data_IF_584807245585
#
_entry.id   IF_584807245585
#
_cell.length_a   1.000
_cell.length_b   1.000
_cell.length_c   1.000
_cell.angle_alpha   90.00
_cell.angle_beta   90.00
_cell.angle_gamma   90.00
#
_symmetry.space_group_name_H-M   'P 1'
#
loop_
_entity.id
_entity.type
_entity.pdbx_description
1 polymer ?
#
# COMPACT_ATOMS: atom_id res chain seq x y z
N UNK A 1 38.87 -24.10 -27.94
CA UNK A 1 38.28 -24.24 -26.63
C UNK A 1 37.24 -22.99 -26.16
N UNK A 2 36.10 -24.06 -26.11
CA UNK A 2 34.54 -23.39 -25.60
C UNK A 2 34.72 -23.70 -24.14
N UNK A 3 34.60 -22.68 -23.77
CA UNK A 3 34.35 -22.93 -21.97
C UNK A 3 32.70 -22.22 -21.87
N UNK A 4 31.80 -23.41 -21.62
CA UNK A 4 30.86 -23.49 -21.24
C UNK A 4 30.67 -23.17 -19.68
N UNK A 5 29.98 -21.85 -19.87
CA UNK A 5 29.50 -21.41 -18.25
C UNK A 5 28.73 -22.01 -17.30
N UNK A 6 28.58 -22.90 -16.50
CA UNK A 6 27.50 -23.38 -15.79
C UNK A 6 26.09 -22.25 -15.52
N UNK A 7 25.19 -23.01 -16.05
CA UNK A 7 23.92 -22.76 -15.76
C UNK A 7 23.16 -22.33 -14.29
N UNK A 8 23.72 -21.34 -13.94
CA UNK A 8 22.77 -21.04 -12.28
C UNK A 8 21.13 -21.75 -12.30
N UNK A 9 21.28 -23.29 -12.10
CA UNK A 9 19.24 -23.97 -11.98
C UNK A 9 19.06 -23.64 -10.66
N UNK A 10 18.18 -22.03 -10.56
CA UNK A 10 17.76 -21.46 -9.78
C UNK A 10 16.17 -22.75 -9.32
N UNK A 11 16.32 -23.98 -8.56
CA UNK A 11 15.07 -24.55 -8.29
C UNK A 11 14.06 -23.39 -7.49
N UNK A 12 13.22 -23.40 -7.89
CA UNK A 12 12.02 -23.00 -7.12
C UNK A 12 11.77 -23.33 -5.84
N UNK A 13 12.11 -23.33 -4.88
CA UNK A 13 11.83 -23.38 -3.24
C UNK A 13 10.61 -23.89 -3.02
N UNK A 14 10.10 -24.75 -2.49
CA UNK A 14 8.57 -25.10 -2.42
C UNK A 14 7.90 -24.33 -1.58
N UNK A 15 6.82 -23.53 -2.67
CA UNK A 15 5.51 -23.36 -2.21
C UNK A 15 5.34 -23.55 -0.51
N UNK A 16 5.88 -23.07 0.73
CA UNK A 16 5.64 -23.89 2.08
C UNK A 16 4.12 -22.88 2.78
N UNK A 17 3.01 -23.78 2.35
CA UNK A 17 1.68 -23.63 2.59
C UNK A 17 1.27 -23.68 4.26
N UNK A 18 1.11 -22.07 4.97
CA UNK A 18 0.88 -22.71 6.16
C UNK A 18 -0.07 -23.21 6.95
N UNK A 19 0.15 -24.18 7.71
CA UNK A 19 -1.04 -24.75 9.05
C UNK A 19 -2.19 -23.51 8.96
N UNK A 20 -3.27 -23.65 9.54
CA UNK A 20 -4.28 -23.11 9.78
C UNK A 20 -4.08 -22.57 11.23
N UNK A 21 -3.12 -23.48 12.27
CA UNK A 21 -2.88 -23.02 13.70
C UNK A 21 -1.94 -21.95 13.27
N UNK A 22 -0.96 -22.05 12.24
CA UNK A 22 0.21 -21.33 12.48
C UNK A 22 0.05 -19.77 11.98
N UNK A 23 -1.53 -19.84 10.89
CA UNK A 23 -2.11 -18.69 10.28
C UNK A 23 -2.72 -18.26 11.72
N UNK A 24 -3.29 -19.06 12.39
CA UNK A 24 -4.05 -18.11 13.58
C UNK A 24 -3.03 -17.29 14.75
N UNK A 25 -1.52 -17.96 14.73
CA UNK A 25 -0.29 -17.44 15.51
C UNK A 25 -0.60 -16.26 15.21
N UNK A 26 0.04 -16.59 14.08
CA UNK A 26 0.37 -14.89 12.99
C UNK A 26 -0.43 -13.95 13.10
N UNK A 27 -1.89 -14.28 12.88
CA UNK A 27 -3.06 -13.33 13.26
C UNK A 27 -2.79 -12.73 14.14
N UNK A 28 -2.73 -13.82 15.32
CA UNK A 28 -2.59 -12.95 16.44
C UNK A 28 -1.23 -12.46 16.79
N UNK A 29 -0.43 -12.12 16.95
CA UNK A 29 0.83 -11.84 16.92
C UNK A 29 1.09 -10.32 15.80
N UNK A 30 0.03 -10.61 14.65
CA UNK A 30 -0.02 -9.15 13.98
C UNK A 30 -0.77 -7.98 14.52
N UNK A 31 -1.75 -8.76 15.18
CA UNK A 31 -2.68 -8.04 16.21
C UNK A 31 -2.17 -7.11 17.43
N UNK A 32 -1.52 -8.24 18.28
CA UNK A 32 -0.36 -7.62 19.02
C UNK A 32 0.44 -6.47 18.82
N UNK A 33 1.32 -6.51 17.64
CA UNK A 33 2.42 -6.11 17.00
C UNK A 33 1.38 -4.25 16.96
N UNK A 34 0.09 -4.34 15.92
CA UNK A 34 -1.06 -3.40 15.83
C UNK A 34 -0.95 -2.55 17.28
N UNK A 35 -1.59 -3.31 18.26
CA UNK A 35 -1.84 -2.54 19.61
C UNK A 35 -0.67 -2.03 20.42
N UNK A 36 0.76 -2.35 20.29
CA UNK A 36 2.11 -1.89 20.46
C UNK A 36 2.63 -0.98 18.96
N UNK A 37 1.34 0.07 18.58
CA UNK A 37 1.65 0.90 17.51
C UNK A 37 2.73 0.42 16.46
N UNK A 38 3.03 -0.54 16.49
CA UNK A 38 4.55 -0.67 15.20
C UNK A 38 3.32 -0.61 13.95
N UNK A 39 4.05 0.29 13.25
CA UNK A 39 4.06 0.51 11.68
C UNK A 39 3.90 -0.96 10.99
N UNK A 40 3.19 -0.47 9.70
CA UNK A 40 2.77 -2.00 8.99
C UNK A 40 4.20 -2.33 7.56
N UNK A 41 4.90 -1.03 7.81
CA UNK A 41 6.05 -2.26 6.65
C UNK A 41 6.90 -2.63 7.92
N UNK A 42 7.01 -2.22 8.95
CA UNK A 42 7.96 -3.30 10.25
C UNK A 42 7.44 -4.86 10.49
N UNK A 43 5.58 -4.48 10.98
CA UNK A 43 5.55 -5.55 10.94
C UNK A 43 5.30 -6.68 9.60
N UNK A 44 5.13 -6.42 8.38
CA UNK A 44 5.80 -6.86 7.36
C UNK A 44 7.05 -7.62 6.91
N UNK A 45 7.53 -7.17 7.26
CA UNK A 45 9.37 -7.24 7.88
C UNK A 45 9.46 -8.27 8.37
N UNK A 46 9.18 -8.31 9.75
CA UNK A 46 9.29 -9.29 11.18
C UNK A 46 8.73 -10.66 10.48
N UNK A 47 7.35 -10.38 10.31
CA UNK A 47 6.65 -11.73 10.19
C UNK A 47 7.16 -12.60 8.44
N UNK A 48 7.77 -11.56 8.09
CA UNK A 48 8.09 -12.06 6.62
C UNK A 48 9.33 -12.72 6.44
N UNK A 49 10.51 -12.32 8.13
CA UNK A 49 11.87 -13.02 8.31
C UNK A 49 11.44 -14.04 9.16
N UNK A 50 10.70 -14.57 9.90
CA UNK A 50 10.04 -15.50 11.30
C UNK A 50 9.84 -16.66 10.37
N UNK A 51 9.16 -16.38 9.62
CA UNK A 51 7.78 -17.20 8.92
C UNK A 51 7.94 -18.26 7.57
N UNK A 52 9.30 -16.94 7.13
CA UNK A 52 9.76 -17.43 5.63
C UNK A 52 8.67 -16.91 4.31
N UNK A 53 7.36 -15.66 4.91
CA UNK A 53 6.96 -15.32 3.27
C UNK A 53 6.86 -14.18 3.00
N UNK A 54 6.78 -14.41 1.60
CA UNK A 54 6.43 -12.80 1.01
C UNK A 54 5.72 -11.54 2.26
N UNK A 55 6.84 -10.11 1.49
CA UNK A 55 6.15 -9.37 2.51
C UNK A 55 4.22 -9.31 1.54
N UNK A 56 4.25 -9.21 0.39
CA UNK A 56 2.87 -9.39 -0.34
C UNK A 56 1.76 -10.31 0.09
N UNK A 57 2.53 -11.64 1.05
CA UNK A 57 1.59 -12.75 1.27
C UNK A 57 1.34 -12.69 2.62
N UNK A 58 1.71 -11.44 3.81
CA UNK A 58 1.78 -10.78 5.28
C UNK A 58 1.05 -9.93 5.14
N UNK A 59 0.59 -9.46 4.18
CA UNK A 59 -0.71 -8.36 3.69
C UNK A 59 -1.79 -8.63 4.04
N UNK A 60 -2.07 -10.33 3.67
CA UNK A 60 -3.77 -10.92 3.82
C UNK A 60 -3.48 -10.88 5.24
N UNK A 61 -2.55 -11.25 6.02
CA UNK A 61 -3.21 -11.68 7.84
C UNK A 61 -2.59 -10.17 8.19
N UNK A 62 -2.20 -9.23 7.71
CA UNK A 62 -2.40 -7.97 8.36
C UNK A 62 -3.96 -7.27 8.24
N UNK A 63 -5.07 -7.67 7.07
CA UNK A 63 -5.57 -7.26 6.69
C UNK A 63 -7.43 -7.86 7.45
N UNK A 64 -6.29 -9.67 7.85
CA UNK A 64 -7.18 -9.97 8.31
C UNK A 64 -7.60 -9.72 10.15
N UNK A 65 -5.90 -9.88 10.32
CA UNK A 65 -5.65 -9.41 12.16
C UNK A 65 -6.82 -8.28 12.10
N UNK A 66 -6.54 -6.83 11.54
CA UNK A 66 -7.57 -5.72 11.39
C UNK A 66 -9.19 -5.62 11.58
N UNK A 67 -9.16 -6.57 10.23
CA UNK A 67 -10.89 -7.29 10.40
C UNK A 67 -11.53 -7.57 11.85
N UNK A 68 -10.24 -8.74 12.48
CA UNK A 68 -10.95 -9.24 13.40
C UNK A 68 -10.82 -8.19 14.52
N UNK A 69 -9.92 -7.38 14.45
CA UNK A 69 -9.74 -6.26 15.81
C UNK A 69 -11.02 -5.44 15.37
N UNK A 70 -11.13 -4.98 14.50
CA UNK A 70 -12.97 -4.18 14.31
C UNK A 70 -13.93 -4.84 14.89
N UNK A 71 -13.93 -6.14 14.43
CA UNK A 71 -15.22 -6.82 15.03
C UNK A 71 -15.38 -6.98 16.75
N UNK A 72 -13.86 -6.86 16.88
CA UNK A 72 -13.83 -6.96 17.99
C UNK A 72 -14.29 -5.82 19.04
N UNK A 73 -14.29 -4.51 18.32
CA UNK A 73 -14.75 -3.50 18.98
C UNK A 73 -16.15 -3.27 18.79
N UNK A 74 -17.12 -4.03 19.70
CA UNK A 74 -18.40 -3.42 20.06
C UNK A 74 -18.77 -1.67 19.86
N UNK A 75 -17.64 -1.51 19.89
CA UNK A 75 -17.75 0.48 20.18
C UNK A 75 -18.68 0.91 18.72
N UNK A 76 -20.01 1.53 19.12
CA UNK A 76 -20.74 2.56 17.95
C UNK A 76 -19.42 3.21 16.86
N UNK A 77 -19.96 3.20 15.79
CA UNK A 77 -19.26 3.65 14.69
C UNK A 77 -18.78 5.18 15.51
N UNK A 78 -20.02 5.92 15.37
CA UNK A 78 -20.04 7.01 15.60
C UNK A 78 -18.91 7.41 17.14
N UNK A 79 -18.92 6.87 18.33
CA UNK A 79 -17.65 6.87 19.29
C UNK A 79 -16.34 6.50 18.77
N UNK A 80 -16.38 5.78 17.67
CA UNK A 80 -15.27 5.56 17.22
C UNK A 80 -14.34 6.47 16.51
N UNK A 81 -15.18 7.41 16.02
CA UNK A 81 -15.08 8.45 14.83
C UNK A 81 -14.96 9.70 15.78
N UNK A 82 -15.38 9.50 16.80
CA UNK A 82 -15.18 11.09 18.13
C UNK A 82 -13.85 10.79 18.81
N UNK A 83 -13.23 9.47 19.36
CA UNK A 83 -11.97 9.04 19.57
C UNK A 83 -11.10 9.25 18.69
N UNK A 84 -11.58 8.99 17.53
CA UNK A 84 -10.15 9.49 15.58
C UNK A 84 -9.99 11.00 16.21
N UNK A 85 -11.08 11.56 16.54
CA UNK A 85 -11.11 12.89 15.86
C UNK A 85 -9.81 13.73 16.89
N UNK A 86 -10.42 13.34 18.34
CA UNK A 86 -9.66 14.03 19.15
C UNK A 86 -8.14 13.52 19.32
N UNK A 87 -7.81 12.27 19.09
CA UNK A 87 -6.58 11.62 18.52
C UNK A 87 -6.01 12.65 17.73
N UNK A 88 -6.26 13.05 16.51
CA UNK A 88 -5.75 13.70 15.89
C UNK A 88 -5.98 14.93 15.92
N UNK A 89 -6.75 15.50 16.81
CA UNK A 89 -6.30 16.90 16.85
C UNK A 89 -5.21 17.32 18.11
N UNK A 90 -5.48 16.06 18.76
CA UNK A 90 -4.11 16.64 19.98
C UNK A 90 -2.79 16.11 19.19
N UNK A 91 -3.06 15.55 18.29
CA UNK A 91 -1.15 15.62 17.15
C UNK A 91 -1.43 17.06 16.69
N UNK A 92 -2.17 18.03 16.14
CA UNK A 92 -2.28 18.86 15.62
C UNK A 92 -1.91 20.19 16.53
N UNK A 93 -2.77 19.91 17.96
CA UNK A 93 -2.13 20.67 18.91
C UNK A 93 -0.74 20.47 19.95
N UNK A 94 -0.23 19.56 19.31
CA UNK A 94 1.09 18.97 20.01
C UNK A 94 2.09 20.00 19.75
N UNK A 95 2.84 20.45 20.72
CA UNK A 95 4.17 21.58 20.08
C UNK A 95 4.98 21.18 19.31
N UNK A 96 5.47 19.65 19.82
CA UNK A 96 6.66 19.04 19.29
C UNK A 96 6.00 18.11 17.70
N UNK A 97 4.82 18.43 17.63
CA UNK A 97 4.48 17.29 16.10
C UNK A 97 4.89 18.34 14.93
N UNK A 98 6.13 17.00 14.15
CA UNK A 98 6.29 18.01 12.82
C UNK A 98 5.34 18.41 11.97
N UNK A 99 5.71 19.16 11.50
CA UNK A 99 4.68 20.04 9.92
C UNK A 99 4.39 18.26 9.13
N UNK A 100 4.59 17.53 8.81
CA UNK A 100 4.15 16.36 8.08
C UNK A 100 3.04 15.88 9.08
N UNK A 101 3.37 15.49 9.93
CA UNK A 101 2.52 15.03 10.99
C UNK A 101 0.96 15.62 10.93
N UNK A 102 1.38 16.87 11.50
CA UNK A 102 0.54 18.39 11.77
C UNK A 102 -0.83 17.73 10.01
N UNK A 103 0.37 18.15 9.26
CA UNK A 103 -0.46 17.66 7.82
C UNK A 103 -1.23 16.38 7.32
N UNK A 104 -0.83 15.57 8.07
CA UNK A 104 -1.13 13.61 7.75
C UNK A 104 -2.48 13.87 8.96
N UNK A 105 -2.74 14.50 10.56
CA UNK A 105 -3.43 14.52 11.21
C UNK A 105 -4.74 15.62 10.23
N UNK A 106 -4.53 16.73 9.55
CA UNK A 106 -5.54 17.40 9.30
C UNK A 106 -6.36 16.63 7.50
N UNK A 107 -5.85 15.87 7.17
CA UNK A 107 -6.15 15.24 6.71
C UNK A 107 -7.30 14.14 6.62
N UNK A 108 -6.57 13.29 7.87
CA UNK A 108 -7.52 12.12 8.94
C UNK A 108 -8.68 12.89 9.18
N UNK A 109 -8.75 14.12 9.65
CA UNK A 109 -10.00 14.82 9.99
C UNK A 109 -10.66 15.13 9.27
N UNK A 110 -10.36 15.82 8.22
CA UNK A 110 -10.92 15.53 6.47
C UNK A 110 -12.03 14.41 6.10
N UNK A 111 -10.64 13.54 6.52
CA UNK A 111 -11.86 12.43 5.82
C UNK A 111 -12.34 11.50 6.97
N UNK A 112 -12.30 12.01 7.96
CA UNK A 112 -13.76 11.92 9.40
C UNK A 112 -14.76 12.60 8.70
N UNK A 113 -14.54 13.95 8.56
CA UNK A 113 -15.42 14.56 8.40
C UNK A 113 -16.43 14.77 7.01
N UNK A 114 -15.80 13.87 5.75
CA UNK A 114 -15.89 13.97 5.03
C UNK A 114 -15.79 14.69 3.56
N UNK A 115 -14.66 15.52 3.91
CA UNK A 115 -14.56 16.99 3.43
C UNK A 115 -13.77 16.87 2.26
N UNK A 116 -13.04 15.66 2.44
CA UNK A 116 -11.83 15.14 0.90
C UNK A 116 -12.68 15.33 -0.17
N UNK A 117 -12.17 16.17 -0.98
CA UNK A 117 -12.88 16.70 -2.55
C UNK A 117 -12.05 15.10 -3.19
N UNK A 118 -13.26 14.69 -3.89
CA UNK A 118 -12.70 13.48 -4.44
C UNK A 118 -12.00 13.52 -5.23
N UNK A 119 -10.84 12.96 -5.23
CA UNK A 119 -9.47 12.31 -6.48
C UNK A 119 -10.09 11.73 -7.33
N UNK A 120 -11.08 12.18 -8.28
CA UNK A 120 -11.22 11.72 -9.38
C UNK A 120 -10.59 12.16 -11.23
N UNK A 121 -8.92 12.27 -11.14
CA UNK A 121 -8.40 12.70 -11.71
C UNK A 121 -7.57 11.62 -12.05
N UNK A 122 -8.60 10.44 -12.93
CA UNK A 122 -7.92 9.23 -13.69
C UNK A 122 -7.22 9.94 -14.47
N UNK A 123 -6.20 10.51 -14.82
CA UNK A 123 -5.72 10.51 -16.01
C UNK A 123 -5.66 9.32 -16.82
N UNK A 124 -6.65 8.93 -17.24
CA UNK A 124 -6.96 8.00 -18.58
C UNK A 124 -5.57 8.55 -19.25
N UNK A 125 -4.35 8.20 -19.26
CA UNK A 125 -3.26 8.48 -20.23
C UNK A 125 -2.98 7.16 -21.08
N UNK A 126 -4.01 7.12 -22.35
CA UNK A 126 -3.07 6.06 -23.40
C UNK A 126 -2.10 6.78 -23.90
N UNK A 127 -1.15 6.72 -23.25
CA UNK A 127 0.18 6.40 -23.53
C UNK A 127 1.06 5.51 -23.85
N UNK A 128 -0.13 4.31 -25.24
CA UNK A 128 0.54 3.39 -25.54
C UNK A 128 1.23 3.18 -26.10
N UNK A 129 2.56 4.21 -25.88
CA UNK A 129 3.77 4.10 -26.14
C UNK A 129 4.71 4.21 -25.76
N UNK A 130 5.64 3.83 -25.23
CA UNK A 130 6.67 3.39 -24.26
C UNK A 130 8.12 4.92 -24.59
N UNK A 131 8.65 5.53 -23.96
CA UNK A 131 9.60 6.80 -24.04
C UNK A 131 10.31 5.81 -25.24
N UNK A 132 11.30 4.70 -25.34
CA UNK A 132 12.02 4.38 -26.43
C UNK A 132 11.19 4.13 -27.71
N UNK A 133 9.90 3.89 -27.59
CA UNK A 133 8.84 3.99 -29.20
C UNK A 133 8.76 5.59 -29.23
N UNK A 134 9.28 6.33 -28.52
CA UNK A 134 8.78 7.71 -29.28
C UNK A 134 10.07 8.37 -29.81
N UNK A 135 10.99 7.98 -29.32
CA UNK A 135 12.96 8.15 -29.72
C UNK A 135 12.82 7.27 -30.79
N UNK A 136 12.59 6.45 -31.18
CA UNK A 136 12.82 5.58 -32.35
C UNK A 136 12.03 6.23 -33.62
N UNK A 137 10.59 7.41 -33.02
CA UNK A 137 10.03 7.14 -34.31
C UNK A 137 10.42 8.23 -35.29
N UNK A 138 10.34 8.41 -36.38
CA UNK A 138 9.95 9.58 -37.02
C UNK A 138 9.36 10.56 -37.19
N UNK A 139 9.91 11.92 -37.01
CA UNK A 139 9.09 12.99 -37.33
C UNK A 139 7.74 13.01 -37.90
N UNK A 140 7.12 12.61 -39.20
CA UNK A 140 6.34 12.56 -39.84
C UNK A 140 5.11 11.51 -38.33
N UNK A 141 6.02 10.34 -38.44
CA UNK A 141 5.47 9.14 -37.50
C UNK A 141 4.29 10.00 -36.20
N UNK A 142 5.74 10.79 -35.51
CA UNK A 142 5.41 11.60 -34.51
C UNK A 142 4.36 12.59 -34.56
N UNK A 143 4.17 13.38 -35.54
CA UNK A 143 3.27 14.40 -35.98
C UNK A 143 1.95 13.46 -36.35
N UNK A 144 1.98 12.42 -37.10
CA UNK A 144 0.96 12.07 -37.06
C UNK A 144 0.24 11.39 -36.00
N UNK A 145 0.99 10.70 -34.97
CA UNK A 145 0.28 10.01 -33.41
C UNK A 145 -0.13 11.19 -32.44
N UNK A 146 0.70 12.46 -32.57
CA UNK A 146 0.53 13.46 -31.60
C UNK A 146 -1.12 14.24 -32.10
N UNK A 147 -1.10 14.34 -33.63
CA UNK A 147 -2.29 14.72 -34.39
C UNK A 147 -3.72 13.55 -33.89
N UNK A 148 -3.15 12.53 -34.28
CA UNK A 148 -4.69 11.57 -33.18
C UNK A 148 -4.87 11.69 -32.20
N UNK A 149 -3.87 11.57 -31.05
CA UNK A 149 -4.11 11.87 -29.72
C UNK A 149 -4.74 13.33 -29.20
N UNK A 150 -4.30 14.26 -30.38
CA UNK A 150 -5.16 15.63 -30.22
C UNK A 150 -6.41 15.65 -30.49
N UNK A 151 -6.66 14.81 -31.13
CA UNK A 151 -8.26 14.14 -32.11
C UNK A 151 -9.37 14.11 -30.83
N UNK A 152 -8.39 12.62 -30.22
CA UNK A 152 -9.45 11.66 -29.32
C UNK A 152 -9.79 12.53 -27.79
N UNK A 153 -8.68 13.43 -27.58
CA UNK A 153 -9.19 14.34 -26.27
C UNK A 153 -9.36 15.37 -26.77
N UNK A 154 -9.81 16.62 -27.85
CA UNK A 154 -10.46 17.21 -27.82
C UNK A 154 -12.15 17.36 -28.11
#
# INVERSE_FOLDING_TARGET
>A
MHQESPQSTTTPSPRRYLTQDEQTVIVRLIKKMIGLGRFTSEIKTAISAEYGLSRHSVTRYVNRARREMREFLEQDLDQHRADSYFFYRSIIEHPDASNHERIRARERIDKIMGLEIPSKYQLNQDFNKSIEEIENMSDEELDTYYNKLKKKYS
#
